data_IF_620649299126
#
_entry.id   IF_620649299126
#
_cell.length_a   1.000
_cell.length_b   1.000
_cell.length_c   1.000
_cell.angle_alpha   90.00
_cell.angle_beta   90.00
_cell.angle_gamma   90.00
#
_symmetry.space_group_name_H-M   'P 1'
#
loop_
_entity.id
_entity.type
_entity.pdbx_description
1 polymer ?
#
# COMPACT_ATOMS: atom_id res chain seq x y z
N UNK A 1 -79.66 15.10 4.74
CA UNK A 1 -77.99 15.99 4.37
C UNK A 1 -77.03 14.23 4.07
N UNK A 2 -76.18 14.15 3.50
CA UNK A 2 -75.74 12.88 3.40
C UNK A 2 -73.92 13.44 3.36
N UNK A 3 -73.26 13.21 4.40
CA UNK A 3 -72.00 13.16 4.16
C UNK A 3 -71.16 12.11 4.00
N UNK A 4 -70.55 12.84 2.71
CA UNK A 4 -69.66 12.50 1.98
C UNK A 4 -68.09 12.06 2.91
N UNK A 5 -67.43 11.11 3.09
CA UNK A 5 -66.19 11.16 3.86
C UNK A 5 -65.44 10.95 2.37
N UNK A 6 -63.92 11.84 2.35
CA UNK A 6 -62.97 11.50 1.71
C UNK A 6 -62.12 10.82 2.00
N UNK A 7 -61.63 9.74 1.81
CA UNK A 7 -60.38 9.02 2.41
C UNK A 7 -59.23 9.52 1.62
N UNK A 8 -58.23 10.45 2.25
CA UNK A 8 -57.17 10.78 1.23
C UNK A 8 -55.98 9.22 1.81
N UNK A 9 -56.10 8.93 1.20
CA UNK A 9 -54.41 7.78 0.82
C UNK A 9 -53.39 8.27 0.77
N UNK A 10 -52.41 8.65 1.61
CA UNK A 10 -51.38 9.42 2.02
C UNK A 10 -50.33 7.80 1.21
N UNK A 11 -49.97 8.15 0.24
CA UNK A 11 -48.57 7.25 -0.28
C UNK A 11 -47.06 7.76 0.28
N UNK A 12 -46.49 7.13 1.28
CA UNK A 12 -45.34 7.53 1.38
C UNK A 12 -44.30 6.19 0.65
N UNK A 13 -43.85 7.38 -0.36
CA UNK A 13 -42.46 6.98 -0.92
C UNK A 13 -41.73 6.78 -0.15
N UNK A 14 -41.17 4.93 0.12
CA UNK A 14 -40.13 4.73 0.73
C UNK A 14 -38.53 5.27 -0.22
N UNK A 15 -37.93 6.39 -0.35
CA UNK A 15 -37.12 6.33 -0.78
C UNK A 15 -35.42 5.56 -0.03
N UNK A 16 -35.54 4.50 -0.65
CA UNK A 16 -33.93 3.80 -0.69
C UNK A 16 -32.95 4.68 -1.21
N UNK A 17 -32.23 5.31 -0.08
CA UNK A 17 -31.09 5.85 -0.36
C UNK A 17 -30.04 4.52 -0.09
N UNK A 18 -29.56 4.21 -1.34
CA UNK A 18 -28.25 3.05 -2.28
C UNK A 18 -27.13 4.28 -1.47
N UNK A 19 -27.08 4.31 -0.26
CA UNK A 19 -25.20 5.32 0.12
C UNK A 19 -24.28 4.13 -1.13
N UNK A 20 -23.40 5.45 -0.95
CA UNK A 20 -22.15 4.63 -1.85
C UNK A 20 -21.61 3.49 -0.89
N UNK A 21 -21.79 2.41 -1.62
CA UNK A 21 -20.73 1.03 -1.32
C UNK A 21 -19.02 1.40 -1.37
N UNK A 22 -18.82 2.28 -0.61
CA UNK A 22 -16.86 2.64 -0.65
C UNK A 22 -16.13 1.19 -1.20
N UNK A 23 -15.68 0.95 -2.32
CA UNK A 23 -15.16 -0.14 -2.46
C UNK A 23 -13.51 0.08 -2.17
N UNK A 24 -13.13 -0.59 -1.04
CA UNK A 24 -12.49 -0.44 -0.89
C UNK A 24 -11.07 -1.34 -1.82
N UNK A 25 -10.00 -0.81 -2.39
CA UNK A 25 -9.70 -1.58 -3.12
C UNK A 25 -7.90 -2.05 -2.57
N UNK A 26 -7.90 -3.18 -1.71
CA UNK A 26 -7.11 -3.75 -0.76
C UNK A 26 -7.48 -4.74 -1.26
N UNK A 27 -7.10 -5.44 -2.64
CA UNK A 27 -7.34 -6.68 -3.18
C UNK A 27 -6.53 -8.29 -2.05
N UNK A 28 -5.81 -8.16 -1.12
CA UNK A 28 -4.69 -8.80 -0.74
C UNK A 28 -6.23 -9.27 0.06
N UNK A 29 -6.65 -8.57 1.85
CA UNK A 29 -7.82 -9.30 2.63
C UNK A 29 -9.11 -10.17 2.20
N UNK A 30 -9.68 -9.27 1.40
CA UNK A 30 -11.31 -9.32 0.70
C UNK A 30 -10.81 -10.88 0.29
N UNK A 31 -10.26 -11.73 -0.15
CA UNK A 31 -10.58 -13.21 -0.32
C UNK A 31 -10.22 -13.79 0.82
N UNK A 32 -9.90 -13.46 2.16
CA UNK A 32 -9.65 -14.21 3.10
C UNK A 32 -10.77 -14.39 3.99
N UNK A 33 -11.00 -14.80 4.65
CA UNK A 33 -11.92 -15.51 5.68
C UNK A 33 -10.96 -14.71 6.87
N UNK A 34 -11.81 -13.51 8.04
CA UNK A 34 -11.32 -13.20 9.24
C UNK A 34 -10.87 -14.18 10.42
N UNK A 35 -11.16 -16.12 9.79
CA UNK A 35 -11.02 -16.56 11.12
C UNK A 35 -9.54 -17.11 10.54
N UNK A 36 -9.00 -17.87 11.54
CA UNK A 36 -7.60 -17.88 11.52
C UNK A 36 -7.58 -19.62 11.83
N UNK A 37 -6.88 -20.70 10.75
CA UNK A 37 -6.72 -21.62 10.95
C UNK A 37 -4.90 -22.20 11.32
N UNK A 38 -4.88 -23.00 11.87
CA UNK A 38 -3.48 -23.34 12.03
C UNK A 38 -3.32 -25.36 11.17
N UNK A 39 -2.67 -25.51 10.43
CA UNK A 39 -2.03 -26.46 10.36
C UNK A 39 -0.41 -27.29 10.22
N UNK A 40 -0.36 -28.72 10.41
CA UNK A 40 1.17 -28.86 10.75
C UNK A 40 1.79 -29.33 8.56
N UNK A 41 2.71 -29.43 8.36
CA UNK A 41 2.93 -29.86 7.18
C UNK A 41 4.19 -29.71 6.97
N UNK A 42 5.03 -30.43 5.60
CA UNK A 42 6.32 -30.30 5.43
C UNK A 42 6.43 -28.94 4.05
N UNK A 43 7.59 -28.43 4.44
CA UNK A 43 8.05 -27.17 3.04
C UNK A 43 7.99 -28.03 1.85
N UNK A 44 7.33 -27.70 0.72
CA UNK A 44 7.92 -28.43 -0.29
C UNK A 44 8.76 -27.38 -1.54
N UNK A 45 8.34 -25.82 -1.09
CA UNK A 45 8.91 -25.01 -2.06
C UNK A 45 8.90 -23.80 -1.43
N UNK A 46 9.89 -22.68 -1.64
CA UNK A 46 9.66 -21.09 -1.34
C UNK A 46 10.06 -20.65 -2.42
N UNK A 47 9.20 -19.99 -2.71
CA UNK A 47 8.73 -18.67 -3.93
C UNK A 47 9.49 -17.06 -2.98
N UNK A 48 10.44 -17.15 -2.92
CA UNK A 48 11.14 -15.83 -2.54
C UNK A 48 11.06 -14.47 -3.36
N UNK A 49 10.54 -14.64 -3.42
CA UNK A 49 10.52 -13.03 -4.80
C UNK A 49 9.20 -11.82 -4.41
N UNK A 50 9.18 -11.14 -5.13
CA UNK A 50 8.35 -9.86 -4.41
C UNK A 50 7.00 -9.61 -5.54
N UNK A 51 6.04 -9.22 -5.53
CA UNK A 51 6.21 -8.20 -3.98
C UNK A 51 5.03 -9.15 -2.72
N UNK A 52 4.87 -10.67 -3.22
CA UNK A 52 4.28 -11.45 -1.88
C UNK A 52 5.64 -12.94 -1.94
N UNK A 53 6.56 -13.27 -0.94
CA UNK A 53 6.72 -14.42 -0.96
C UNK A 53 5.72 -16.12 -0.79
N UNK A 54 5.63 -16.44 -1.61
CA UNK A 54 4.80 -17.96 -0.80
C UNK A 54 5.86 -19.44 -1.09
N UNK A 55 5.42 -19.29 0.03
CA UNK A 55 5.65 -21.13 0.89
C UNK A 55 4.38 -21.98 0.63
N UNK A 56 4.93 -23.03 0.33
CA UNK A 56 4.48 -24.59 -0.03
C UNK A 56 4.39 -25.21 0.98
N UNK A 57 3.11 -25.70 1.43
CA UNK A 57 3.36 -26.80 2.64
C UNK A 57 2.45 -28.01 2.16
N UNK A 58 3.12 -29.43 2.11
CA UNK A 58 2.31 -30.73 2.30
C UNK A 58 1.74 -30.60 3.58
N UNK A 59 0.33 -31.00 3.89
CA UNK A 59 -0.24 -31.39 4.37
C UNK A 59 -0.75 -32.93 4.88
N UNK A 60 -0.73 -33.40 5.61
CA UNK A 60 -1.13 -35.21 5.54
C UNK A 60 -2.59 -34.65 6.49
N UNK A 61 -3.50 -35.39 5.46
CA UNK A 61 -4.88 -35.57 6.12
C UNK A 61 -5.50 -36.96 6.89
N UNK A 62 -6.13 -36.32 7.57
CA UNK A 62 -6.69 -37.76 8.68
C UNK A 62 -6.80 -38.93 7.75
N UNK A 63 -7.30 -39.01 6.64
CA UNK A 63 -8.08 -40.27 5.62
C UNK A 63 -6.30 -40.96 5.01
N UNK A 64 -5.60 -39.94 4.86
CA UNK A 64 -4.40 -40.42 4.41
C UNK A 64 -3.72 -39.74 3.28
N UNK A 65 -4.60 -38.99 2.89
CA UNK A 65 -4.48 -38.22 1.47
C UNK A 65 -3.83 -36.81 1.80
N UNK A 66 -2.48 -36.36 1.02
CA UNK A 66 -1.60 -35.07 1.01
C UNK A 66 -2.55 -33.95 0.42
N UNK A 67 -2.42 -32.78 1.08
CA UNK A 67 -3.40 -31.64 0.31
C UNK A 67 -2.00 -30.86 0.20
N UNK A 68 -1.41 -29.90 -0.59
CA UNK A 68 -0.87 -28.77 -1.00
C UNK A 68 -1.53 -27.67 -0.72
N UNK A 69 -1.16 -27.15 0.34
CA UNK A 69 -1.56 -25.40 0.62
C UNK A 69 -0.29 -24.52 0.11
N UNK A 70 -1.18 -23.23 -0.46
CA UNK A 70 -0.25 -22.14 -1.20
C UNK A 70 -0.17 -20.86 -0.51
N UNK A 71 1.00 -21.18 0.31
CA UNK A 71 0.85 -19.83 1.38
C UNK A 71 1.55 -18.41 1.31
N UNK A 72 0.61 -17.52 1.08
CA UNK A 72 1.08 -16.21 0.74
C UNK A 72 1.50 -15.30 2.13
N UNK A 73 2.90 -14.68 1.80
CA UNK A 73 3.11 -14.05 2.82
C UNK A 73 3.38 -12.55 2.76
N UNK A 74 4.34 -11.68 3.17
CA UNK A 74 5.03 -10.85 2.85
C UNK A 74 6.17 -10.45 1.65
N UNK A 75 6.37 -9.01 1.52
CA UNK A 75 7.75 -9.05 0.72
C UNK A 75 8.76 -9.73 1.46
N UNK A 76 9.99 -9.80 0.56
CA UNK A 76 10.80 -10.19 0.97
C UNK A 76 11.70 -9.50 2.06
N UNK A 77 11.94 -7.42 1.37
CA UNK A 77 12.12 -7.12 2.52
C UNK A 77 11.76 -6.75 4.15
N UNK A 78 10.32 -6.89 4.33
CA UNK A 78 9.04 -7.66 4.67
C UNK A 78 10.01 -8.73 6.02
N UNK A 79 9.75 -9.80 5.48
CA UNK A 79 10.18 -10.91 5.65
C UNK A 79 11.46 -11.00 6.78
N UNK A 80 12.57 -10.37 5.98
CA UNK A 80 14.23 -10.44 6.11
C UNK A 80 14.01 -9.68 7.58
N UNK A 81 13.11 -8.14 7.63
CA UNK A 81 13.42 -7.65 9.06
C UNK A 81 12.29 -8.05 10.27
N UNK A 82 11.78 -9.59 9.88
CA UNK A 82 10.99 -9.77 10.93
C UNK A 82 11.94 -11.19 11.55
N UNK A 83 13.48 -11.35 10.43
CA UNK A 83 14.26 -12.26 11.02
C UNK A 83 14.05 -13.74 10.12
N UNK A 84 12.79 -13.73 9.48
CA UNK A 84 13.01 -14.82 8.40
C UNK A 84 13.74 -14.77 6.79
N UNK A 85 14.52 -15.47 6.55
CA UNK A 85 15.01 -15.59 5.18
C UNK A 85 15.21 -17.04 4.62
N UNK A 86 15.61 -16.82 3.39
CA UNK A 86 15.20 -18.03 2.33
C UNK A 86 15.91 -19.00 3.07
N UNK A 87 17.20 -19.50 3.70
CA UNK A 87 17.63 -20.24 3.87
C UNK A 87 17.22 -21.01 5.64
N UNK A 88 16.04 -20.03 6.29
CA UNK A 88 15.29 -20.73 7.31
C UNK A 88 14.12 -21.74 7.15
N UNK A 89 13.96 -21.92 6.01
CA UNK A 89 12.28 -22.80 5.29
C UNK A 89 12.93 -23.52 4.18
N UNK A 90 13.57 -24.57 4.70
CA UNK A 90 14.48 -25.29 3.60
C UNK A 90 13.16 -26.82 3.20
N UNK A 91 13.32 -27.03 2.05
CA UNK A 91 12.09 -28.21 1.39
C UNK A 91 12.73 -29.39 2.71
N UNK A 92 11.69 -30.24 2.65
CA UNK A 92 11.28 -31.11 3.66
C UNK A 92 11.43 -31.12 5.45
N UNK A 93 11.27 -29.72 5.24
CA UNK A 93 11.07 -28.86 6.96
C UNK A 93 10.01 -29.39 7.85
N UNK A 94 9.44 -29.67 8.67
CA UNK A 94 8.30 -29.71 9.51
C UNK A 94 8.11 -28.33 9.85
N UNK A 95 6.70 -27.61 9.67
CA UNK A 95 6.31 -26.66 9.90
C UNK A 95 5.38 -26.43 10.59
N UNK A 96 4.42 -25.43 10.99
CA UNK A 96 3.23 -25.46 11.67
C UNK A 96 3.22 -23.86 11.26
N UNK A 97 1.96 -23.55 9.72
CA UNK A 97 1.52 -22.26 9.97
C UNK A 97 0.25 -22.02 10.21
N UNK A 98 0.20 -20.87 10.20
CA UNK A 98 -1.15 -20.48 10.97
C UNK A 98 -1.25 -18.90 10.08
N UNK A 99 -2.68 -19.03 9.69
CA UNK A 99 -3.00 -18.09 9.26
C UNK A 99 -4.89 -17.88 8.61
N UNK A 100 -5.35 -17.21 7.96
CA UNK A 100 -6.73 -16.52 7.46
C UNK A 100 -6.79 -17.31 5.79
N UNK A 101 -7.35 -18.25 5.81
CA UNK A 101 -7.54 -19.49 4.62
C UNK A 101 -8.36 -18.31 3.42
N UNK A 102 -8.20 -18.93 2.00
CA UNK A 102 -9.41 -18.35 1.28
C UNK A 102 -11.08 -18.47 1.37
N UNK A 103 -11.43 -17.52 0.82
CA UNK A 103 -13.13 -17.43 1.38
C UNK A 103 -13.62 -19.00 0.34
N UNK A 104 -12.92 -19.44 -0.91
CA UNK A 104 -13.10 -20.45 -1.78
C UNK A 104 -12.21 -21.57 -0.70
N UNK A 105 -12.31 -22.29 0.16
CA UNK A 105 -11.66 -23.23 1.05
C UNK A 105 -10.77 -24.84 0.00
N UNK A 106 -11.39 -24.50 -1.43
CA UNK A 106 -11.18 -25.71 -2.15
C UNK A 106 -9.69 -25.53 -2.73
N UNK A 107 -9.54 -23.92 -3.07
CA UNK A 107 -8.25 -23.18 -3.33
C UNK A 107 -6.91 -23.40 -2.70
N UNK A 108 -6.82 -24.51 -1.31
CA UNK A 108 -5.96 -24.36 -0.32
C UNK A 108 -4.89 -23.14 -0.64
N UNK A 109 -5.64 -21.99 -0.61
CA UNK A 109 -4.45 -20.96 -0.26
C UNK A 109 -4.93 -20.31 0.95
N UNK A 110 -3.85 -19.47 1.51
CA UNK A 110 -3.76 -18.77 3.16
C UNK A 110 -2.67 -17.61 3.09
N UNK A 111 -3.49 -16.84 3.40
CA UNK A 111 -2.42 -15.58 3.86
C UNK A 111 -2.05 -15.69 5.12
N UNK A 112 -0.60 -16.39 5.54
CA UNK A 112 -0.25 -16.64 7.01
C UNK A 112 -0.01 -15.64 7.75
N UNK A 113 -0.15 -15.69 8.59
CA UNK A 113 0.50 -14.64 10.31
C UNK A 113 1.35 -15.15 10.89
N UNK A 114 1.72 -16.35 10.52
CA UNK A 114 2.93 -16.87 11.51
C UNK A 114 3.31 -18.21 11.15
N UNK A 115 4.60 -18.22 10.74
CA UNK A 115 5.20 -20.08 10.69
C UNK A 115 5.98 -20.11 11.82
N UNK A 116 6.22 -21.61 12.58
CA UNK A 116 6.73 -21.91 13.73
C UNK A 116 7.61 -23.58 13.04
N UNK A 117 8.72 -23.01 13.33
CA UNK A 117 9.60 -24.25 12.83
C UNK A 117 9.64 -25.63 13.48
N UNK A 118 9.90 -27.02 13.47
CA UNK A 118 9.99 -28.26 14.24
C UNK A 118 10.96 -28.20 16.11
N UNK A 119 11.62 -27.01 15.86
CA UNK A 119 12.57 -26.55 17.18
C UNK A 119 11.56 -25.37 17.98
N UNK A 120 10.37 -25.17 17.64
CA UNK A 120 9.43 -24.18 18.33
C UNK A 120 9.68 -22.44 17.88
N UNK A 121 10.61 -21.94 16.93
CA UNK A 121 11.15 -21.13 16.49
C UNK A 121 10.05 -20.64 15.88
N UNK A 122 9.23 -19.08 16.05
CA UNK A 122 8.13 -18.98 15.84
C UNK A 122 8.31 -17.34 14.73
N UNK A 123 8.26 -17.15 13.62
CA UNK A 123 8.22 -16.01 12.77
C UNK A 123 6.73 -15.84 12.84
N UNK A 124 6.89 -13.85 13.06
CA UNK A 124 5.46 -13.44 12.94
C UNK A 124 5.34 -12.53 11.54
N UNK A 125 4.70 -12.78 10.72
CA UNK A 125 4.46 -12.73 9.52
C UNK A 125 3.90 -11.09 9.12
N UNK A 126 3.59 -10.87 9.91
CA UNK A 126 2.18 -9.96 9.71
C UNK A 126 1.99 -8.68 10.99
N UNK A 127 1.76 -7.25 10.75
CA UNK A 127 1.79 -6.48 11.61
C UNK A 127 3.13 -5.44 11.99
N UNK A 128 2.59 -4.29 11.98
CA UNK A 128 4.19 -3.64 11.91
C UNK A 128 5.05 -4.25 12.69
N UNK A 129 6.48 -4.10 12.21
CA UNK A 129 7.98 -3.87 12.65
C UNK A 129 7.64 -3.01 13.81
N UNK A 130 7.67 -3.63 15.02
CA UNK A 130 8.01 -2.98 16.67
C UNK A 130 9.44 -2.46 16.22
N UNK A 131 9.91 -1.04 16.91
CA UNK A 131 11.07 -1.27 17.46
C UNK A 131 10.99 -1.97 18.51
N UNK A 132 12.54 -2.65 18.31
CA UNK A 132 12.83 -3.46 19.87
C UNK A 132 12.48 -2.42 21.24
N UNK A 133 11.55 -3.09 21.76
CA UNK A 133 11.51 -2.82 23.32
C UNK A 133 12.36 -2.07 24.07
N UNK A 134 12.89 -0.95 24.36
CA UNK A 134 13.70 -0.32 25.28
C UNK A 134 14.60 0.63 24.25
N UNK A 135 14.70 0.60 22.66
CA UNK A 135 15.74 1.42 21.71
C UNK A 135 15.15 3.05 22.12
N UNK A 136 16.30 4.10 22.56
CA UNK A 136 15.65 5.19 22.77
C UNK A 136 15.17 5.71 20.92
N UNK A 137 14.14 6.53 20.97
CA UNK A 137 13.78 6.87 19.78
C UNK A 137 14.52 7.94 18.98
N UNK A 138 15.39 7.87 17.77
CA UNK A 138 16.24 7.91 17.19
C UNK A 138 15.91 9.59 16.38
N UNK A 139 16.41 10.91 16.80
CA UNK A 139 16.03 12.12 16.22
C UNK A 139 16.86 12.33 14.98
N UNK A 140 16.04 12.75 14.13
CA UNK A 140 16.68 13.25 12.99
C UNK A 140 16.88 15.25 13.46
N UNK A 141 18.08 15.44 12.85
CA UNK A 141 18.51 17.31 12.49
C UNK A 141 17.49 17.46 11.15
N UNK A 142 17.12 17.24 10.20
CA UNK A 142 16.66 16.99 8.96
C UNK A 142 15.78 16.08 8.60
N UNK A 143 14.89 17.24 7.28
CA UNK A 143 14.47 15.84 6.65
C UNK A 143 14.68 14.85 6.08
N UNK A 144 16.52 14.75 5.72
CA UNK A 144 17.28 13.76 5.40
C UNK A 144 17.35 12.61 6.53
N UNK A 145 17.52 11.73 5.79
CA UNK A 145 17.53 10.12 5.95
C UNK A 145 16.71 9.07 5.88
N UNK A 146 16.25 8.18 6.75
CA UNK A 146 15.51 6.77 6.59
C UNK A 146 14.26 6.87 7.14
N UNK A 147 13.33 6.90 6.71
CA UNK A 147 12.14 7.30 7.38
C UNK A 147 11.24 5.87 7.30
N UNK A 148 9.90 5.62 8.45
CA UNK A 148 9.63 4.27 7.64
C UNK A 148 7.67 5.05 8.05
N UNK A 149 6.93 4.42 7.15
CA UNK A 149 5.70 5.37 7.15
C UNK A 149 5.12 4.66 8.22
N UNK A 150 4.39 5.64 9.13
CA UNK A 150 3.25 5.29 10.10
C UNK A 150 1.66 4.84 9.59
N UNK A 151 1.79 5.54 8.32
CA UNK A 151 0.51 4.97 7.78
C UNK A 151 0.53 3.42 7.46
N UNK A 152 -0.46 2.70 7.53
CA UNK A 152 -0.06 1.61 6.53
C UNK A 152 -1.93 1.62 5.39
N UNK A 153 -1.89 1.49 4.28
CA UNK A 153 -2.85 1.22 3.10
C UNK A 153 -3.91 0.71 3.97
N UNK A 154 -3.82 -0.31 4.97
CA UNK A 154 -4.70 -1.34 5.41
C UNK A 154 -5.46 -1.08 6.98
N UNK A 155 -4.57 0.40 7.24
CA UNK A 155 -5.18 1.06 8.70
C UNK A 155 -6.81 1.58 8.30
N UNK A 156 -7.72 0.43 8.62
CA UNK A 156 -9.38 0.77 8.19
C UNK A 156 -9.31 2.04 9.83
N UNK A 157 -8.46 2.57 10.52
CA UNK A 157 -9.02 3.58 11.71
C UNK A 157 -8.65 5.00 11.34
N UNK A 158 -7.26 5.01 9.84
CA UNK A 158 -7.87 6.30 9.12
C UNK A 158 -8.72 6.55 8.83
N UNK A 159 -9.41 7.35 8.55
CA UNK A 159 -10.76 7.84 7.65
C UNK A 159 -10.07 7.66 6.19
N UNK A 160 -10.85 7.38 5.14
CA UNK A 160 -11.04 6.82 4.01
C UNK A 160 -10.67 8.35 3.43
N UNK A 161 -9.96 8.75 2.81
CA UNK A 161 -9.75 10.20 1.93
C UNK A 161 -10.64 10.30 1.23
N UNK A 162 -11.79 10.84 1.70
CA UNK A 162 -12.76 11.48 0.55
C UNK A 162 -12.12 12.08 -0.96
N UNK A 163 -12.27 11.59 -1.73
CA UNK A 163 -12.12 12.40 -2.84
C UNK A 163 -13.21 12.71 -3.69
N UNK A 164 -13.52 14.27 -3.97
CA UNK A 164 -14.31 14.51 -3.94
C UNK A 164 -14.50 14.75 -6.25
N UNK A 165 -14.72 13.75 -6.35
CA UNK A 165 -14.87 13.23 -8.08
C UNK A 165 -15.46 13.94 -9.01
N UNK A 166 -15.31 14.78 -10.54
CA UNK A 166 -15.93 14.86 -11.05
C UNK A 166 -17.04 13.43 -11.29
N UNK A 167 -17.89 13.91 -12.53
CA UNK A 167 -18.79 12.77 -13.23
C UNK A 167 -17.95 11.55 -13.80
N UNK A 168 -16.48 11.94 -14.40
CA UNK A 168 -14.97 10.98 -14.92
C UNK A 168 -15.00 10.38 -13.76
N UNK A 169 -14.59 10.96 -12.61
CA UNK A 169 -13.73 10.19 -11.81
C UNK A 169 -14.75 8.96 -11.12
N UNK A 170 -16.13 9.50 -10.89
CA UNK A 170 -16.90 9.08 -10.45
C UNK A 170 -17.46 7.27 -11.14
N UNK A 171 -17.28 7.50 -12.57
CA UNK A 171 -17.62 6.75 -13.76
C UNK A 171 -16.49 5.65 -13.84
N UNK A 172 -15.02 6.33 -13.46
CA UNK A 172 -14.03 5.62 -13.24
C UNK A 172 -14.05 4.41 -11.78
N UNK A 173 -14.51 5.04 -10.95
CA UNK A 173 -14.77 4.10 -9.56
C UNK A 173 -15.71 3.30 -10.07
N UNK A 174 -16.77 3.56 -10.22
CA UNK A 174 -17.84 2.68 -10.69
C UNK A 174 -17.52 1.30 -11.50
N UNK A 175 -16.08 1.73 -12.40
CA UNK A 175 -16.19 0.76 -13.44
C UNK A 175 -14.52 0.17 -12.52
N UNK A 176 -14.37 0.11 -11.92
CA UNK A 176 -12.89 -0.16 -11.10
C UNK A 176 -12.93 -1.90 -10.99
N UNK A 177 -11.82 -2.52 -11.77
CA UNK A 177 -11.88 -3.93 -11.73
C UNK A 177 -10.19 -4.23 -11.05
N UNK A 178 -10.43 -5.08 -10.28
CA UNK A 178 -9.16 -5.80 -9.70
C UNK A 178 -8.30 -5.92 -10.93
N UNK A 179 -8.91 -7.14 -11.32
CA UNK A 179 -8.16 -7.61 -12.90
C UNK A 179 -7.20 -6.56 -13.19
N UNK A 180 -7.36 -5.01 -13.63
CA UNK A 180 -6.78 -3.90 -13.91
C UNK A 180 -5.72 -3.31 -13.16
N UNK A 181 -5.76 -3.92 -11.83
CA UNK A 181 -4.79 -3.29 -11.22
C UNK A 181 -3.15 -3.50 -11.65
N UNK A 182 -2.57 -2.11 -11.95
CA UNK A 182 -1.05 -2.08 -12.44
C UNK A 182 -0.21 -2.18 -11.48
N UNK A 183 -0.78 -2.72 -10.44
CA UNK A 183 0.27 -3.53 -9.73
C UNK A 183 0.77 -4.66 -10.02
N UNK A 184 -0.22 -5.38 -10.39
CA UNK A 184 -0.25 -6.89 -10.64
C UNK A 184 0.80 -6.73 -12.36
N UNK A 185 1.36 -5.81 -13.26
CA UNK A 185 2.00 -5.31 -14.12
C UNK A 185 3.52 -4.68 -13.31
N UNK A 186 3.58 -4.75 -12.34
CA UNK A 186 5.08 -4.21 -11.44
C UNK A 186 4.68 -2.51 -12.02
N UNK A 187 3.91 -2.13 -12.26
CA UNK A 187 3.47 -0.79 -12.09
C UNK A 187 3.41 0.01 -10.97
N UNK A 188 4.62 0.74 -10.19
CA UNK A 188 4.61 1.67 -8.99
C UNK A 188 3.51 2.54 -8.89
N UNK A 189 3.19 2.84 -7.79
CA UNK A 189 2.06 3.85 -7.45
C UNK A 189 2.91 5.39 -7.97
N UNK A 190 2.28 6.01 -8.03
CA UNK A 190 2.91 7.59 -8.06
C UNK A 190 2.27 8.33 -6.84
N UNK A 191 3.18 9.43 -6.40
CA UNK A 191 2.52 9.85 -5.18
C UNK A 191 1.02 10.49 -5.32
N UNK A 192 -0.40 10.41 -4.27
CA UNK A 192 0.30 10.42 -3.25
C UNK A 192 0.52 8.73 -2.28
N UNK A 193 -0.17 7.81 -3.67
CA UNK A 193 0.05 6.65 -2.77
C UNK A 193 1.16 6.03 -2.13
N UNK A 194 2.35 6.36 -3.06
CA UNK A 194 3.23 6.12 -2.30
C UNK A 194 4.07 6.58 -0.84
N UNK A 195 3.63 7.49 -0.60
CA UNK A 195 3.70 8.06 0.92
C UNK A 195 3.61 7.11 1.46
N UNK A 196 2.44 6.12 1.49
CA UNK A 196 1.70 5.39 2.18
C UNK A 196 1.65 3.94 2.36
N UNK A 197 3.26 3.69 1.16
CA UNK A 197 3.34 2.32 1.85
C UNK A 197 3.98 1.89 2.52
N UNK A 198 3.66 0.66 2.76
CA UNK A 198 4.51 -0.06 4.50
C UNK A 198 6.20 -0.66 4.47
N UNK A 199 6.80 0.55 3.28
CA UNK A 199 7.53 0.42 3.11
C UNK A 199 8.92 1.12 3.79
N UNK A 200 9.73 1.39 3.32
CA UNK A 200 10.76 2.22 4.35
C UNK A 200 11.18 3.24 2.96
N UNK A 201 11.41 4.60 3.34
CA UNK A 201 11.59 5.82 2.49
C UNK A 201 13.11 6.27 2.94
N UNK A 202 14.00 7.11 2.24
CA UNK A 202 14.89 7.76 2.08
C UNK A 202 14.55 8.91 1.86
N UNK A 203 15.18 10.15 2.27
CA UNK A 203 15.72 11.28 1.43
C UNK A 203 16.52 11.57 1.59
N UNK A 204 17.66 11.85 0.36
CA UNK A 204 18.64 12.33 0.12
C UNK A 204 18.99 13.47 -0.50
N UNK A 205 18.95 14.65 0.24
CA UNK A 205 19.65 16.22 0.08
C UNK A 205 21.25 16.16 -0.32
N UNK A 206 20.97 16.57 -1.38
CA UNK A 206 22.05 17.43 -2.43
C UNK A 206 22.23 18.83 -2.76
N UNK A 207 23.32 19.30 -3.09
CA UNK A 207 22.83 20.37 -3.49
C UNK A 207 21.84 21.28 -4.63
N UNK A 208 22.48 20.34 -5.68
CA UNK A 208 21.42 20.81 -7.03
C UNK A 208 19.83 20.09 -6.78
N UNK A 209 19.97 18.81 -6.27
CA UNK A 209 18.92 17.67 -6.23
C UNK A 209 18.53 16.96 -4.66
N UNK A 210 17.18 16.77 -4.68
CA UNK A 210 16.87 15.57 -2.95
C UNK A 210 16.32 14.88 -4.15
N UNK A 211 16.70 13.10 -4.00
CA UNK A 211 16.45 12.05 -4.04
C UNK A 211 14.94 11.86 -2.71
N UNK A 212 13.86 11.33 -3.79
CA UNK A 212 13.20 10.90 -2.70
C UNK A 212 12.96 9.54 -3.10
N UNK A 213 13.55 8.57 -2.60
CA UNK A 213 13.85 7.64 -2.75
C UNK A 213 12.89 6.23 -2.01
N UNK A 214 12.35 5.32 -2.56
CA UNK A 214 11.16 4.52 -1.85
C UNK A 214 11.71 2.97 -2.16
N UNK A 215 11.78 2.31 -0.68
CA UNK A 215 11.99 0.80 -1.26
C UNK A 215 10.94 0.03 -1.81
N UNK A 216 10.13 0.36 -2.01
CA UNK A 216 8.88 -0.06 -2.70
C UNK A 216 9.10 0.07 -4.27
N UNK A 217 9.31 -1.36 -5.44
CA UNK A 217 9.89 -1.64 -6.13
C UNK A 217 10.91 -0.23 -6.73
N UNK A 218 11.76 0.28 -5.45
CA UNK A 218 13.14 1.01 -6.06
C UNK A 218 12.58 1.81 -6.64
N UNK A 219 11.96 2.87 -6.47
CA UNK A 219 11.70 4.09 -6.46
C UNK A 219 12.43 4.79 -6.67
N UNK A 220 13.38 6.14 -7.21
CA UNK A 220 14.02 7.24 -7.06
C UNK A 220 13.28 8.64 -7.79
N UNK A 221 12.49 9.24 -7.25
CA UNK A 221 12.02 10.36 -7.38
C UNK A 221 13.04 11.40 -7.16
N UNK A 222 13.54 11.98 -8.76
CA UNK A 222 14.40 13.27 -8.46
C UNK A 222 14.05 14.57 -8.86
N UNK A 223 13.88 15.38 -7.23
CA UNK A 223 13.42 16.55 -7.30
C UNK A 223 15.01 17.44 -7.41
N UNK A 224 14.41 18.61 -8.57
CA UNK A 224 15.19 19.75 -8.88
C UNK A 224 15.36 20.72 -8.09
N UNK A 225 16.69 21.33 -6.57
CA UNK A 225 16.56 22.51 -6.41
C UNK A 225 17.33 23.68 -6.87
N UNK A 226 17.62 23.58 -8.22
CA UNK A 226 18.43 24.70 -9.01
C UNK A 226 17.73 25.64 -9.40
N UNK A 227 16.32 26.08 -9.05
CA UNK A 227 15.15 27.15 -8.99
C UNK A 227 14.90 27.15 -11.00
N UNK A 228 15.42 25.97 -11.16
CA UNK A 228 14.84 25.58 -12.76
C UNK A 228 12.52 25.50 -12.18
N UNK A 229 12.35 25.90 -13.18
CA UNK A 229 10.71 25.70 -13.65
C UNK A 229 10.77 24.20 -13.88
N UNK A 230 9.33 23.82 -14.37
CA UNK A 230 8.70 22.48 -15.25
C UNK A 230 8.76 22.85 -16.26
N UNK A 231 9.52 21.98 -17.51
CA UNK A 231 9.17 22.08 -19.00
C UNK A 231 7.81 22.49 -19.17
N UNK A 232 7.88 23.37 -20.17
CA UNK A 232 6.10 23.31 -20.85
C UNK A 232 5.94 22.10 -21.46
N UNK A 233 6.43 21.65 -22.40
CA UNK A 233 6.70 20.22 -23.33
C UNK A 233 7.73 19.40 -22.51
N UNK A 234 7.44 18.26 -21.77
CA UNK A 234 8.36 17.55 -21.09
C UNK A 234 7.45 15.75 -21.66
N UNK A 235 9.01 14.90 -21.28
CA UNK A 235 8.20 13.76 -21.02
C UNK A 235 7.67 13.17 -19.79
N UNK A 236 6.43 12.39 -20.09
CA UNK A 236 5.58 12.20 -18.75
C UNK A 236 6.08 10.84 -18.49
N UNK A 237 6.11 11.16 -17.12
CA UNK A 237 6.60 9.69 -16.20
C UNK A 237 5.61 9.19 -15.08
N UNK A 238 5.70 7.80 -14.50
CA UNK A 238 4.93 7.57 -13.44
C UNK A 238 5.22 8.78 -12.46
N UNK A 239 6.39 8.80 -12.40
CA UNK A 239 6.89 9.80 -10.87
C UNK A 239 6.55 11.15 -11.34
N UNK A 240 6.22 11.46 -12.80
CA UNK A 240 6.06 12.76 -12.97
C UNK A 240 7.35 13.56 -13.49
N UNK A 241 7.85 14.96 -13.14
CA UNK A 241 8.44 15.94 -12.95
C UNK A 241 8.76 16.62 -11.83
N UNK A 242 9.49 16.31 -10.74
CA UNK A 242 9.75 17.46 -9.55
C UNK A 242 10.47 18.24 -9.35
N UNK A 243 10.11 19.67 -9.06
CA UNK A 243 10.91 20.70 -8.76
C UNK A 243 10.74 20.74 -6.85
N UNK A 244 11.56 21.53 -6.74
CA UNK A 244 11.93 22.16 -5.28
C UNK A 244 12.63 23.43 -4.62
N UNK A 245 11.87 23.70 -3.37
CA UNK A 245 12.75 24.59 -2.97
C UNK A 245 12.47 24.96 -1.35
N UNK A 246 13.68 25.21 -0.47
CA UNK A 246 13.26 24.83 1.32
C UNK A 246 12.65 26.29 1.55
N UNK A 247 11.69 26.44 2.41
CA UNK A 247 10.86 27.66 2.86
C UNK A 247 11.79 26.97 4.61
N UNK A 248 12.80 27.73 4.57
CA UNK A 248 12.95 27.55 6.26
C UNK A 248 13.96 25.99 6.32
N UNK A 249 13.15 25.33 7.05
CA UNK A 249 13.46 23.80 7.30
C UNK A 249 12.29 22.85 6.91
N UNK A 250 11.82 23.62 5.97
CA UNK A 250 10.34 22.79 4.98
C UNK A 250 10.99 22.19 3.57
N UNK A 251 11.12 21.00 3.11
CA UNK A 251 10.96 20.75 1.92
C UNK A 251 9.90 20.99 1.18
N UNK A 252 9.66 21.78 0.08
CA UNK A 252 8.58 21.99 -0.45
C UNK A 252 8.84 21.58 -1.82
N UNK A 253 8.08 20.28 -2.46
CA UNK A 253 7.97 19.58 -3.37
C UNK A 253 6.90 20.04 -4.57
N UNK A 254 7.24 20.52 -6.18
CA UNK A 254 6.25 20.71 -7.03
C UNK A 254 6.33 19.66 -7.53
N UNK A 255 5.43 18.84 -8.43
CA UNK A 255 5.55 17.73 -9.18
C UNK A 255 4.56 17.56 -9.87
N UNK A 256 4.79 17.76 -11.56
CA UNK A 256 3.45 17.55 -12.85
C UNK A 256 4.02 16.76 -13.79
N UNK A 257 3.34 16.77 -14.86
CA UNK A 257 4.18 15.81 -15.89
C UNK A 257 3.87 14.19 -15.75
N UNK A 258 2.58 13.81 -14.78
CA UNK A 258 2.50 12.74 -14.84
C UNK A 258 1.98 12.07 -16.10
N UNK A 259 1.98 10.61 -16.35
CA UNK A 259 1.25 10.05 -17.30
C UNK A 259 0.29 9.32 -16.91
N UNK A 260 -0.72 8.94 -17.47
CA UNK A 260 -2.02 8.34 -17.27
C UNK A 260 -1.49 7.10 -16.21
N UNK A 261 -2.55 7.19 -15.53
CA UNK A 261 -2.25 6.12 -14.53
C UNK A 261 -2.99 5.64 -14.03
N UNK A 262 -3.65 4.33 -13.36
CA UNK A 262 -5.21 3.65 -13.49
C UNK A 262 -5.20 3.93 -11.89
N UNK A 263 -4.71 4.49 -10.99
CA UNK A 263 -4.88 4.81 -9.65
C UNK A 263 -4.24 5.45 -9.03
N UNK A 264 -3.90 6.81 -10.37
CA UNK A 264 -2.85 7.63 -10.13
C UNK A 264 -2.99 8.70 -8.75
N UNK A 265 -4.44 8.94 -8.33
CA UNK A 265 -5.18 9.80 -7.67
C UNK A 265 -5.31 9.05 -6.34
N UNK A 266 -5.22 7.91 -6.00
CA UNK A 266 -5.54 6.89 -4.95
C UNK A 266 -6.55 5.84 -4.59
N UNK A 267 -6.92 5.29 -3.79
CA UNK A 267 -7.78 4.39 -4.12
C UNK A 267 -8.78 4.07 -5.29
N UNK A 268 -7.55 3.46 -6.38
CA UNK A 268 -8.06 3.19 -7.28
C UNK A 268 -8.99 4.64 -8.64
N UNK A 269 -9.10 5.54 -7.94
CA UNK A 269 -8.85 6.53 -8.88
C UNK A 269 -7.98 6.94 -10.18
N UNK A 270 -8.16 7.05 -11.04
CA UNK A 270 -7.08 6.58 -12.23
C UNK A 270 -6.39 8.57 -12.40
N UNK A 271 -5.33 8.97 -12.30
CA UNK A 271 -5.05 10.34 -13.03
C UNK A 271 -5.17 10.54 -14.22
N UNK A 272 -5.19 11.27 -14.77
CA UNK A 272 -5.01 12.19 -15.94
C UNK A 272 -3.36 13.32 -16.65
N UNK A 273 -3.50 13.56 -17.47
CA UNK A 273 -2.49 14.51 -17.53
C UNK A 273 -2.28 15.45 -17.11
N UNK A 274 -3.68 16.63 -16.47
CA UNK A 274 -3.39 17.48 -15.70
C UNK A 274 -3.15 17.21 -14.19
N UNK A 275 -2.95 16.55 -13.79
CA UNK A 275 -2.47 15.78 -12.15
C UNK A 275 -1.19 16.64 -11.71
N UNK A 276 -1.70 17.44 -10.61
CA UNK A 276 -0.37 18.71 -10.07
C UNK A 276 -0.33 17.64 -8.46
N UNK A 277 0.68 17.97 -7.80
CA UNK A 277 0.78 17.93 -6.22
C UNK A 277 1.84 18.85 -6.08
N UNK A 278 1.50 19.61 -4.75
CA UNK A 278 2.61 20.30 -4.15
C UNK A 278 2.79 19.37 -2.36
N UNK A 279 3.68 18.93 -2.02
CA UNK A 279 4.04 18.38 -0.92
C UNK A 279 4.97 18.97 -0.14
N UNK A 280 4.49 19.12 1.31
CA UNK A 280 5.40 19.76 2.09
C UNK A 280 6.01 18.78 2.77
N UNK A 281 7.23 18.72 3.36
CA UNK A 281 7.92 17.60 4.55
C UNK A 281 8.12 18.33 5.78
N UNK A 282 7.90 18.10 6.70
CA UNK A 282 7.96 18.95 8.14
C UNK A 282 9.05 18.23 9.03
N UNK A 283 9.54 18.42 9.99
CA UNK A 283 10.13 17.72 10.33
C UNK A 283 9.64 18.07 12.20
N UNK A 284 9.61 17.31 12.72
CA UNK A 284 8.38 17.95 14.38
C UNK A 284 9.70 18.25 15.24
N UNK A 285 9.27 19.06 15.93
CA UNK A 285 10.42 19.89 16.70
C UNK A 285 11.25 18.99 17.46
N UNK A 286 11.08 17.33 18.05
CA UNK A 286 11.15 16.25 18.57
C UNK A 286 12.45 15.54 17.73
N UNK A 287 12.08 15.91 16.35
CA UNK A 287 12.95 15.01 15.26
C UNK A 287 12.90 13.62 14.78
N UNK A 288 11.68 13.32 15.48
CA UNK A 288 11.36 11.77 15.59
C UNK A 288 9.78 11.71 14.14
N UNK A 289 9.84 12.77 14.16
CA UNK A 289 8.53 12.47 12.59
C UNK A 289 8.36 13.55 11.82
N UNK A 290 8.43 13.04 10.46
CA UNK A 290 8.40 13.96 9.54
C UNK A 290 6.90 13.45 8.93
N UNK A 291 6.17 14.90 9.39
CA UNK A 291 4.88 14.92 8.27
C UNK A 291 4.77 15.76 7.09
N UNK A 292 4.33 15.20 5.99
CA UNK A 292 4.02 15.36 4.44
C UNK A 292 2.76 15.78 4.39
N UNK A 293 2.63 17.50 4.63
CA UNK A 293 1.06 17.41 3.87
C UNK A 293 1.43 17.83 2.32
N UNK A 294 0.18 17.24 1.89
CA UNK A 294 -0.15 17.63 0.08
C UNK A 294 -0.83 17.95 -0.16
N UNK A 295 -0.95 18.97 -1.23
CA UNK A 295 -2.41 19.63 -1.85
C UNK A 295 -2.25 18.55 -3.54
N UNK A 296 -3.18 17.72 -3.72
CA UNK A 296 -3.31 17.38 -5.23
C UNK A 296 -4.45 17.52 -5.97
N UNK A 297 -4.22 18.33 -7.20
CA UNK A 297 -4.95 18.36 -8.20
C UNK A 297 -4.94 17.76 -9.26
N UNK A 298 -5.97 17.21 -9.89
CA UNK A 298 -6.28 16.64 -11.23
C UNK A 298 -8.05 17.12 -11.84
N UNK A 299 -8.29 18.04 -12.79
CA UNK A 299 -9.20 18.79 -12.70
C UNK A 299 -10.28 17.63 -13.77
N UNK A 300 -9.36 16.27 -14.45
CA UNK A 300 -10.02 15.42 -15.14
C UNK A 300 -10.88 14.19 -14.25
N UNK A 301 -10.03 14.15 -12.92
CA UNK A 301 -10.89 13.29 -12.16
C UNK A 301 -11.56 13.86 -10.47
N UNK A 302 -10.94 15.19 -10.45
CA UNK A 302 -11.51 15.87 -9.02
C UNK A 302 -11.94 16.86 -9.20
N UNK A 303 -13.12 17.08 -8.18
CA UNK A 303 -13.80 17.96 -8.69
C UNK A 303 -13.13 19.42 -8.45
N UNK A 304 -12.63 19.46 -6.92
CA UNK A 304 -11.72 20.43 -6.48
C UNK A 304 -10.38 20.19 -5.92
N UNK A 305 -9.28 20.52 -5.16
CA UNK A 305 -8.03 19.89 -4.61
C UNK A 305 -8.89 18.78 -3.59
N UNK A 306 -7.72 18.24 -3.65
CA UNK A 306 -7.77 17.46 -2.19
C UNK A 306 -6.15 17.49 -1.31
N UNK A 307 -6.20 17.98 0.14
CA UNK A 307 -5.89 18.25 1.25
C UNK A 307 -5.74 16.93 2.09
N UNK A 308 -4.16 16.92 2.32
CA UNK A 308 -4.40 15.43 3.04
C UNK A 308 -3.24 14.97 3.75
N UNK A 309 -2.46 14.85 4.61
CA UNK A 309 -1.25 14.23 5.23
C UNK A 309 -0.78 12.45 5.64
N UNK A 310 0.63 12.61 5.67
CA UNK A 310 1.51 11.09 5.66
C UNK A 310 2.00 11.75 6.86
N UNK A 311 2.40 10.41 7.60
CA UNK A 311 3.74 10.85 8.34
C UNK A 311 4.41 9.65 8.85
N UNK A 312 5.87 9.80 8.64
CA UNK A 312 6.61 8.52 8.74
C UNK A 312 8.10 8.69 9.96
N UNK A 313 8.06 8.09 10.52
CA UNK A 313 8.76 7.61 11.64
C UNK A 313 10.25 7.59 11.54
N UNK A 314 11.36 8.22 12.48
CA UNK A 314 12.53 8.21 12.14
C UNK A 314 13.29 6.77 12.33
N UNK A 315 14.07 6.25 10.98
CA UNK A 315 14.14 4.89 11.82
C UNK A 315 15.93 4.46 10.75
N UNK A 316 16.78 5.50 11.28
CA UNK A 316 18.19 5.45 10.87
C UNK A 316 19.07 4.07 10.62
N UNK A 317 18.38 3.52 12.04
CA UNK A 317 18.62 2.36 12.36
C UNK A 317 18.44 0.79 11.27
N UNK A 318 17.56 1.38 10.45
CA UNK A 318 17.29 0.41 9.01
C UNK A 318 17.59 0.92 8.06
N UNK A 319 17.47 -0.36 7.07
CA UNK A 319 18.08 -0.05 5.94
C UNK A 319 17.11 -0.27 4.88
N UNK A 320 17.09 0.25 3.70
CA UNK A 320 16.63 -0.54 2.25
C UNK A 320 16.91 -1.56 1.97
N UNK A 321 16.20 -2.45 1.70
CA UNK A 321 16.81 -3.95 1.11
C UNK A 321 16.16 -3.76 -0.60
N UNK A 322 16.74 -4.76 -1.38
CA UNK A 322 15.79 -5.27 -2.54
C UNK A 322 14.84 -5.31 -2.59
N UNK A 323 13.96 -5.14 -3.19
CA UNK A 323 13.00 -4.68 -3.63
C UNK A 323 11.91 -5.17 -5.04
N UNK A 324 12.84 -5.07 -5.70
CA UNK A 324 12.38 -5.88 -7.32
C UNK A 324 11.05 -6.54 -7.47
N UNK A 325 10.15 -5.95 -8.33
CA UNK A 325 9.01 -6.58 -8.45
C UNK A 325 9.23 -8.01 -9.99
N UNK A 326 8.50 -9.38 -9.36
CA UNK A 326 8.59 -10.49 -9.85
C UNK A 326 7.29 -10.53 -10.43
N UNK A 327 7.06 -9.93 -11.89
CA UNK A 327 5.89 -9.58 -12.75
C UNK A 327 5.26 -11.10 -12.70
N UNK A 328 5.94 -12.44 -12.49
CA UNK A 328 4.85 -13.64 -12.67
C UNK A 328 4.25 -13.67 -11.48
N UNK A 329 5.11 -13.29 -10.39
CA UNK A 329 4.30 -13.16 -8.68
C UNK A 329 3.05 -12.18 -9.01
N UNK A 330 3.54 -11.38 -9.20
CA UNK A 330 2.19 -10.04 -9.53
C UNK A 330 1.41 -9.88 -9.78
N UNK A 331 1.39 -10.78 -10.93
CA UNK A 331 0.12 -11.62 -11.70
C UNK A 331 -0.87 -12.51 -11.04
N UNK A 332 -0.35 -13.16 -9.78
CA UNK A 332 -0.88 -13.88 -8.89
C UNK A 332 -2.37 -13.54 -8.67
N UNK A 333 -2.47 -12.57 -8.69
CA UNK A 333 -3.78 -11.37 -7.89
C UNK A 333 -5.00 -11.51 -8.98
N UNK A 334 -4.37 -12.13 -10.31
CA UNK A 334 -5.74 -11.87 -11.39
C UNK A 334 -6.10 -13.04 -11.67
N UNK A 335 -5.47 -14.48 -10.94
CA UNK A 335 -6.42 -15.60 -10.84
C UNK A 335 -6.83 -16.06 -10.00
#
# INVERSE_FOLDING_TARGET
>A
MKYVSKNCALTVMLSLSLGPVVASAHHHRINFLDTTIAFHGEVTRLDWKNPHVYLYVAEQQEDGTVVTWEIETGSTPSLTRRGLTPDMLETGQLVTVRGNPDRNLDKKLMYASAVTKADGKTFVLQGRIANPDGEAIAQASSVAGVWQSLGSPYDRTQAAVFLPLTAKGEAAAAAFDVANDPFADCVPPPVPDSLSTPYLHEIIAGEDTVILREEYWEIDRIVYMDGRGHPVEGQRTNQGHSIGHWEGDVLVVDTTLFEDHGFGNGSGIPSGAGKHIVERYTLSNEGTTLTIGYVLEDPEYLSEPVTDTRQWRYAPQLELLPNECDLDIARRYRE
#
